data_IF_749152769045
#
_entry.id   IF_749152769045
#
_cell.length_a   1.000
_cell.length_b   1.000
_cell.length_c   1.000
_cell.angle_alpha   90.00
_cell.angle_beta   90.00
_cell.angle_gamma   90.00
#
_symmetry.space_group_name_H-M   'P 1'
#
loop_
_entity.id
_entity.type
_entity.pdbx_description
1 polymer ?
#
# COMPACT_ATOMS: atom_id res chain seq x y z
N UNK A 1 -12.88 10.64 -18.12
CA UNK A 1 -12.70 9.60 -16.83
C UNK A 1 -12.19 10.04 -15.59
N UNK A 2 -13.15 10.67 -14.30
CA UNK A 2 -12.78 11.64 -13.10
C UNK A 2 -11.65 10.77 -12.18
N UNK A 3 -10.61 11.24 -12.34
CA UNK A 3 -9.71 11.36 -11.39
C UNK A 3 -10.53 11.45 -10.02
N UNK A 4 -10.58 10.71 -9.08
CA UNK A 4 -11.09 10.66 -7.68
C UNK A 4 -9.90 11.33 -6.99
N UNK A 5 -9.67 12.71 -6.58
CA UNK A 5 -8.35 12.98 -5.70
C UNK A 5 -7.97 11.78 -4.49
N UNK A 6 -6.97 11.73 -4.39
CA UNK A 6 -6.32 10.71 -2.85
C UNK A 6 -6.55 9.25 -3.25
N UNK A 7 -7.33 9.39 -4.59
CA UNK A 7 -7.60 7.82 -4.43
C UNK A 7 -5.99 6.89 -4.96
N UNK A 8 -5.54 5.72 -4.41
CA UNK A 8 -4.33 5.20 -4.46
C UNK A 8 -5.14 3.53 -4.47
N UNK A 9 -4.36 3.78 -5.87
CA UNK A 9 -4.43 1.71 -6.97
C UNK A 9 -3.63 0.76 -6.24
N UNK A 10 -4.17 -0.41 -6.14
CA UNK A 10 -3.58 -1.49 -5.38
C UNK A 10 -2.03 -1.38 -6.29
N UNK A 11 -1.96 -0.98 -7.67
CA UNK A 11 -0.62 -0.83 -8.05
C UNK A 11 0.48 0.14 -7.11
N UNK A 12 -0.22 0.89 -6.84
CA UNK A 12 0.55 1.92 -6.56
C UNK A 12 1.10 1.05 -4.93
N UNK A 13 0.02 1.06 -4.18
CA UNK A 13 0.03 0.20 -2.78
C UNK A 13 1.40 -0.96 -3.09
N UNK A 14 1.57 -1.60 -4.08
CA UNK A 14 2.33 -2.24 -3.74
C UNK A 14 3.49 -1.97 -4.55
N UNK A 15 3.34 -0.94 -5.29
CA UNK A 15 4.99 -0.50 -5.57
C UNK A 15 5.87 0.59 -4.17
N UNK A 16 4.66 1.26 -3.73
CA UNK A 16 5.30 1.28 -2.24
C UNK A 16 5.03 0.29 -1.13
N UNK A 17 5.03 -0.30 -1.23
CA UNK A 17 5.62 -1.71 -0.67
C UNK A 17 7.18 -2.47 -0.80
N UNK A 18 7.42 -2.21 -2.50
CA UNK A 18 8.41 -3.05 -2.82
C UNK A 18 9.40 -2.11 -2.55
N UNK A 19 9.20 -0.52 -2.49
CA UNK A 19 10.01 0.37 -2.50
C UNK A 19 9.78 1.53 -1.10
N UNK A 20 9.55 0.42 -0.04
CA UNK A 20 9.28 1.11 1.52
C UNK A 20 10.59 2.01 2.17
N UNK A 21 11.82 1.36 1.65
CA UNK A 21 13.14 1.77 2.37
C UNK A 21 12.97 3.51 1.44
N UNK A 22 12.59 3.54 -0.11
CA UNK A 22 13.07 4.90 -0.45
C UNK A 22 11.78 6.32 -0.19
N UNK A 23 10.43 5.39 -0.12
CA UNK A 23 9.72 6.15 0.88
C UNK A 23 10.29 7.03 1.95
N UNK A 24 11.31 6.14 2.59
CA UNK A 24 11.90 7.09 3.78
C UNK A 24 12.87 8.23 3.79
N UNK A 25 13.13 7.92 2.40
CA UNK A 25 14.41 9.11 1.92
C UNK A 25 13.58 10.21 1.16
N UNK A 26 12.08 10.13 1.01
CA UNK A 26 11.84 11.17 0.46
C UNK A 26 12.00 11.09 -1.15
N UNK A 27 12.60 10.28 -1.59
CA UNK A 27 12.74 10.23 -3.05
C UNK A 27 11.81 9.82 -4.27
N UNK A 28 11.62 10.89 -5.22
CA UNK A 28 10.51 10.32 -6.42
C UNK A 28 10.84 8.89 -7.32
N UNK A 29 9.87 8.37 -7.02
CA UNK A 29 9.99 7.35 -8.22
C UNK A 29 9.96 7.78 -9.44
N UNK A 30 10.68 7.39 -10.02
CA UNK A 30 10.55 8.21 -11.73
C UNK A 30 9.16 7.72 -12.63
N UNK A 31 8.56 6.48 -12.11
CA UNK A 31 7.20 6.38 -12.12
C UNK A 31 6.40 6.98 -11.07
N UNK A 32 6.29 7.50 -10.32
CA UNK A 32 5.45 7.93 -9.09
C UNK A 32 3.97 7.91 -9.14
N UNK A 33 3.04 7.31 -9.05
CA UNK A 33 1.68 7.20 -9.21
C UNK A 33 1.09 8.54 -8.27
N UNK A 34 -0.04 8.95 -8.58
CA UNK A 34 -0.39 10.70 -8.31
C UNK A 34 -0.19 10.40 -6.90
N UNK A 35 0.34 11.61 -5.95
CA UNK A 35 0.49 11.13 -4.61
C UNK A 35 -1.01 12.09 -3.86
N UNK A 36 -0.81 11.68 -2.28
CA UNK A 36 -1.98 12.43 -2.03
C UNK A 36 -2.25 13.86 -1.92
N UNK A 37 -2.70 14.99 -2.84
CA UNK A 37 -2.34 16.43 -2.83
C UNK A 37 -3.29 16.75 -1.97
N UNK A 38 -3.22 17.73 -0.56
CA UNK A 38 -3.72 18.40 -0.16
C UNK A 38 -3.67 19.89 -0.66
N UNK A 39 -4.51 20.76 -0.45
CA UNK A 39 -4.05 22.08 -1.21
C UNK A 39 -2.78 22.92 -0.23
N UNK A 40 -1.55 22.63 -1.33
CA UNK A 40 -0.41 23.48 -1.29
C UNK A 40 0.73 22.84 -0.57
N UNK A 41 1.49 22.02 -1.53
CA UNK A 41 2.96 21.98 -1.30
C UNK A 41 3.43 21.99 -2.77
N UNK A 42 4.26 23.28 -3.44
CA UNK A 42 5.26 23.77 -4.09
C UNK A 42 6.13 22.71 -4.12
N UNK A 43 6.65 22.05 -3.07
CA UNK A 43 7.98 21.55 -2.61
C UNK A 43 7.51 20.15 -2.63
N UNK A 44 8.36 19.50 -3.69
CA UNK A 44 8.35 17.98 -4.01
C UNK A 44 9.05 17.52 -3.47
N UNK A 45 9.45 17.19 -1.81
CA UNK A 45 10.07 16.38 -1.06
C UNK A 45 8.98 16.00 -0.33
N UNK A 46 7.85 16.40 0.21
CA UNK A 46 6.94 16.70 1.25
C UNK A 46 6.52 14.46 1.17
N UNK A 47 6.27 14.64 0.19
CA UNK A 47 5.08 13.45 -0.40
C UNK A 47 5.45 12.15 -0.38
N UNK A 48 6.73 11.72 -0.20
CA UNK A 48 6.98 10.78 0.02
C UNK A 48 7.26 10.15 1.56
N UNK A 49 7.07 11.28 2.07
CA UNK A 49 7.34 11.14 3.69
C UNK A 49 5.67 10.97 4.28
N UNK A 50 4.92 11.22 3.63
CA UNK A 50 3.35 11.33 4.01
C UNK A 50 2.48 9.84 3.87
N UNK A 51 3.07 9.41 2.53
CA UNK A 51 2.83 8.11 2.06
C UNK A 51 3.49 6.93 2.61
N UNK A 52 4.51 7.21 3.35
CA UNK A 52 4.88 6.39 4.59
C UNK A 52 4.62 6.36 5.64
N UNK A 53 4.21 7.51 5.96
CA UNK A 53 3.84 7.70 7.35
C UNK A 53 2.12 7.00 7.18
N UNK A 54 1.10 6.89 6.46
CA UNK A 54 -0.10 6.25 5.65
C UNK A 54 -0.02 5.23 6.16
N UNK A 55 1.24 4.35 5.13
CA UNK A 55 1.37 2.92 5.15
C UNK A 55 1.98 2.61 6.42
N UNK A 56 2.49 3.42 7.11
CA UNK A 56 2.90 2.36 8.47
C UNK A 56 1.52 1.82 9.43
N UNK A 57 0.86 3.53 9.09
CA UNK A 57 -0.16 3.36 9.56
C UNK A 57 -1.35 2.34 9.31
N UNK A 58 -1.04 1.82 7.93
CA UNK A 58 -2.50 1.01 7.54
C UNK A 58 -1.46 -0.22 7.34
N UNK A 59 -0.37 -0.57 8.36
CA UNK A 59 0.51 -1.63 8.15
C UNK A 59 0.07 -2.24 9.57
N UNK A 60 -0.01 -1.33 10.69
CA UNK A 60 -0.37 -1.45 11.99
C UNK A 60 -1.77 -1.77 12.18
N UNK A 61 -2.51 -1.46 11.34
CA UNK A 61 -4.19 -1.77 11.14
C UNK A 61 -4.07 -3.50 10.45
N UNK A 62 -2.88 -4.06 10.11
CA UNK A 62 -3.15 -5.58 9.70
C UNK A 62 -3.89 -6.43 10.55
N UNK A 63 -3.83 -7.44 10.43
CA UNK A 63 -4.12 -8.68 11.52
C UNK A 63 -2.38 -9.32 11.52
N UNK A 64 -1.93 -9.63 12.67
CA UNK A 64 -0.76 -9.53 13.00
C UNK A 64 0.27 -10.93 12.57
N UNK A 65 -0.62 -11.95 12.01
CA UNK A 65 -0.07 -12.53 11.03
C UNK A 65 0.42 -12.19 9.77
N UNK A 66 -0.29 -11.21 9.38
CA UNK A 66 -0.12 -10.44 7.98
C UNK A 66 0.78 -9.66 7.58
N UNK A 67 0.57 -8.84 9.15
CA UNK A 67 1.97 -7.82 9.40
C UNK A 67 3.21 -8.39 9.70
N UNK A 68 3.48 -9.77 10.43
CA UNK A 68 4.89 -10.53 10.02
C UNK A 68 5.39 -10.67 9.01
N UNK A 69 4.23 -10.90 7.97
CA UNK A 69 4.63 -11.24 6.48
C UNK A 69 5.08 -10.46 6.08
N UNK A 70 4.46 -8.72 5.75
CA UNK A 70 4.40 -7.83 5.09
C UNK A 70 5.75 -6.90 5.64
N UNK A 71 6.03 -7.03 6.94
CA UNK A 71 7.16 -6.69 7.09
C UNK A 71 8.29 -7.35 6.95
N UNK A 72 8.45 -8.61 7.25
CA UNK A 72 9.68 -9.87 7.13
C UNK A 72 9.49 -9.29 5.13
N UNK A 73 8.89 -9.14 4.69
CA UNK A 73 9.11 -8.84 3.22
C UNK A 73 9.91 -7.55 2.72
N UNK A 74 8.97 -6.50 3.12
CA UNK A 74 9.19 -5.43 2.51
C UNK A 74 10.17 -4.52 3.59
N UNK A 75 10.08 -4.73 4.97
CA UNK A 75 10.93 -3.86 5.32
C UNK A 75 12.39 -4.57 6.01
N UNK A 76 12.15 -5.69 6.80
CA UNK A 76 13.19 -6.51 6.90
C UNK A 76 14.10 -7.33 5.86
N UNK A 77 13.51 -7.06 4.65
CA UNK A 77 14.19 -8.13 3.36
C UNK A 77 14.36 -9.49 3.86
N UNK A 78 13.71 -10.05 4.43
CA UNK A 78 14.05 -11.73 5.11
C UNK A 78 13.42 -12.27 3.98
N UNK A 79 14.57 -13.74 3.75
CA UNK A 79 14.63 -14.84 2.64
C UNK A 79 13.34 -15.29 2.88
N UNK A 80 12.07 -15.36 1.74
CA UNK A 80 10.96 -16.19 1.64
C UNK A 80 11.02 -17.42 2.64
N UNK A 81 12.25 -17.86 1.85
CA UNK A 81 12.35 -19.39 3.08
C UNK A 81 12.36 -19.67 4.12
N UNK A 82 12.70 -18.68 4.84
CA UNK A 82 13.10 -18.38 6.57
C UNK A 82 11.97 -17.89 7.03
N UNK A 83 11.07 -16.84 6.37
CA UNK A 83 9.77 -16.17 6.67
C UNK A 83 8.75 -17.47 6.33
N UNK A 84 8.29 -18.72 5.42
CA UNK A 84 7.74 -19.83 4.90
C UNK A 84 8.28 -20.73 6.57
N UNK A 85 9.35 -21.15 6.80
CA UNK A 85 9.75 -21.99 7.87
C UNK A 85 9.46 -21.74 9.19
N UNK A 86 9.68 -19.92 9.41
CA UNK A 86 9.70 -19.60 10.67
C UNK A 86 8.07 -19.70 10.95
N UNK A 87 7.21 -19.34 9.57
CA UNK A 87 5.86 -18.99 10.01
C UNK A 87 5.22 -20.54 10.35
N UNK A 88 5.67 -21.50 9.86
CA UNK A 88 5.17 -22.96 9.29
C UNK A 88 4.09 -22.72 8.55
N UNK A 89 4.23 -22.12 6.96
CA UNK A 89 3.01 -21.86 5.85
C UNK A 89 3.44 -22.47 5.14
N UNK A 90 2.50 -22.56 4.19
CA UNK A 90 3.55 -23.45 2.74
C UNK A 90 3.68 -21.81 1.39
N UNK A 91 3.90 -21.85 0.55
CA UNK A 91 4.26 -20.47 -0.25
C UNK A 91 2.79 -20.09 -0.75
N UNK A 92 1.92 -20.97 -1.21
CA UNK A 92 0.38 -20.82 -1.32
C UNK A 92 0.00 -19.85 -0.48
N UNK A 93 -0.17 -20.41 0.86
CA UNK A 93 -0.45 -19.64 1.90
C UNK A 93 0.27 -18.25 1.65
N UNK A 94 1.72 -18.08 2.18
CA UNK A 94 2.07 -16.69 1.70
C UNK A 94 1.69 -15.61 1.17
N UNK A 95 1.88 -16.18 -0.71
CA UNK A 95 1.17 -15.13 -1.81
C UNK A 95 -0.21 -15.12 -1.31
N UNK A 96 -0.67 -15.87 -0.95
CA UNK A 96 -2.39 -15.29 -0.58
C UNK A 96 -2.34 -14.44 0.20
N UNK A 97 -1.80 -14.90 1.94
CA UNK A 97 -1.96 -13.57 2.71
C UNK A 97 -0.74 -12.11 2.13
N UNK A 98 -0.31 -12.53 1.31
CA UNK A 98 0.21 -10.78 0.65
C UNK A 98 -0.56 -10.39 -0.17
N UNK A 99 -1.36 -11.29 -1.08
CA UNK A 99 -2.42 -10.52 -1.83
C UNK A 99 -3.59 -9.63 -1.11
N UNK A 100 -3.93 -10.27 -0.02
CA UNK A 100 -5.23 -10.21 0.90
C UNK A 100 -4.64 -8.99 1.87
N UNK A 101 -3.30 -8.60 2.21
CA UNK A 101 -2.99 -7.78 2.81
C UNK A 101 -2.50 -5.99 1.79
N UNK A 102 -2.53 -6.44 0.63
CA UNK A 102 -2.88 -5.11 -0.08
C UNK A 102 -4.24 -4.58 -0.61
N UNK A 103 -5.02 -5.94 -0.40
CA UNK A 103 -6.49 -5.86 -0.38
C UNK A 103 -7.00 -4.83 0.94
N UNK A 104 -6.46 -5.37 2.09
CA UNK A 104 -6.86 -4.54 3.11
C UNK A 104 -6.30 -3.36 3.06
N UNK A 105 -5.10 -2.76 2.67
CA UNK A 105 -4.27 -1.52 2.68
C UNK A 105 -4.89 -0.54 1.69
N UNK A 106 -5.11 -1.46 0.95
CA UNK A 106 -6.19 -0.47 -0.31
C UNK A 106 -7.51 0.09 0.40
N UNK A 107 -7.63 -0.73 1.23
CA UNK A 107 -9.29 -0.70 1.43
C UNK A 107 -8.56 0.70 2.98
N UNK A 108 -8.10 0.05 3.54
CA UNK A 108 -7.58 1.55 5.18
C UNK A 108 -7.08 2.38 4.07
N UNK A 109 -6.01 2.42 3.22
CA UNK A 109 -5.64 4.20 2.72
C UNK A 109 -6.50 4.69 2.16
N UNK A 110 -7.53 4.20 1.33
CA UNK A 110 -8.80 5.25 0.20
C UNK A 110 -9.58 5.34 1.54
N UNK A 111 -10.46 4.41 2.64
CA UNK A 111 -11.33 4.31 3.52
C UNK A 111 -12.55 4.33 2.27
N UNK A 112 -13.00 5.61 2.82
CA UNK A 112 -14.50 5.66 2.40
C UNK A 112 -14.65 5.79 0.80
N UNK A 113 -13.52 6.15 -0.12
CA UNK A 113 -13.47 6.51 -1.01
C UNK A 113 -13.56 5.34 -2.32
N UNK A 114 -13.38 3.56 -1.68
CA UNK A 114 -13.42 2.60 -2.40
C UNK A 114 -14.98 2.59 -1.94
N UNK A 115 -15.60 2.76 -1.25
CA UNK A 115 -17.06 2.51 -1.11
C UNK A 115 -17.69 3.46 -2.55
N UNK A 116 -17.22 4.96 -2.54
CA UNK A 116 -17.35 5.99 -3.18
C UNK A 116 -17.27 5.65 -4.70
N UNK A 117 -15.97 4.89 -4.87
CA UNK A 117 -15.64 4.91 -6.52
C UNK A 117 -16.63 3.46 -6.62
N UNK A 118 -16.70 2.41 -5.82
CA UNK A 118 -17.92 1.28 -6.58
C UNK A 118 -19.09 2.21 -6.62
N UNK A 119 -19.44 2.70 -5.59
CA UNK A 119 -20.95 3.78 -6.20
C UNK A 119 -20.97 4.47 -7.00
N UNK A 120 -19.21 5.29 -7.48
CA UNK A 120 -19.80 5.66 -9.06
C UNK A 120 -19.41 4.87 -10.32
N UNK A 121 -19.12 4.28 -9.83
CA UNK A 121 -18.87 2.83 -11.00
C UNK A 121 -20.05 1.88 -10.72
N UNK A 122 -20.80 1.80 -10.04
CA UNK A 122 -22.52 1.72 -10.02
C UNK A 122 -23.37 2.44 -10.54
N UNK A 123 -23.79 3.80 -10.42
CA UNK A 123 -24.06 4.39 -10.84
C UNK A 123 -23.79 5.43 -11.96
N UNK A 124 -22.60 5.23 -12.47
CA UNK A 124 -21.77 5.68 -14.08
C UNK A 124 -21.31 4.71 -14.61
N UNK A 125 -21.54 3.20 -14.58
CA UNK A 125 -21.29 2.05 -15.34
C UNK A 125 -22.29 1.33 -16.01
N UNK A 126 -23.06 1.78 -16.58
CA UNK A 126 -23.60 1.18 -17.90
C UNK A 126 -22.50 1.07 -19.35
#
# INVERSE_FOLDING_TARGET
MTRIDGYVSKKTIRLWLENYESLAVGDRFPDAPPSFTGPGAQDGKSDGRLNKIVLDQAIKQLPKNMQYIVLARYVAKIPRKNTLRTMNITETVYYTRCKQAVDILHMTINGDMVGMKKLIKKLYGA
#
